data_IF_080767640218
#
_entry.id   IF_080767640218
#
_cell.length_a   1.000
_cell.length_b   1.000
_cell.length_c   1.000
_cell.angle_alpha   90.00
_cell.angle_beta   90.00
_cell.angle_gamma   90.00
#
_symmetry.space_group_name_H-M   'P 1'
#
loop_
_entity.id
_entity.type
_entity.pdbx_description
1 polymer ?
#
# COMPACT_ATOMS: atom_id res chain seq x y z
N UNK A 1 -5.59 -57.90 -8.66
CA UNK A 1 -5.94 -56.81 -9.50
C UNK A 1 -4.45 -56.22 -10.15
N UNK A 2 -3.97 -55.72 -11.47
CA UNK A 2 -2.77 -55.66 -11.69
C UNK A 2 -2.58 -53.65 -11.75
N UNK A 3 -1.53 -53.56 -10.86
CA UNK A 3 -1.40 -51.88 -10.95
C UNK A 3 -1.39 -51.14 -12.39
N UNK A 4 -1.44 -51.77 -13.43
CA UNK A 4 -1.18 -51.22 -14.62
C UNK A 4 -2.01 -49.30 -14.55
N UNK A 5 -3.61 -49.94 -14.00
CA UNK A 5 -4.74 -48.85 -14.28
C UNK A 5 -4.02 -47.54 -13.63
N UNK A 6 -3.59 -47.56 -12.63
CA UNK A 6 -3.23 -46.01 -11.84
C UNK A 6 -2.54 -45.04 -12.59
N UNK A 7 -1.52 -45.49 -13.64
CA UNK A 7 -0.77 -44.38 -14.16
C UNK A 7 -1.04 -44.14 -15.54
N UNK A 8 -2.34 -44.88 -16.05
CA UNK A 8 -3.10 -44.63 -17.48
C UNK A 8 -4.65 -43.32 -16.82
N UNK A 9 -4.81 -43.58 -15.52
CA UNK A 9 -5.97 -42.52 -14.75
C UNK A 9 -5.49 -41.20 -14.92
N UNK A 10 -4.13 -41.26 -14.26
CA UNK A 10 -3.65 -39.79 -14.44
C UNK A 10 -3.12 -38.84 -15.10
N UNK A 11 -2.84 -39.61 -16.47
CA UNK A 11 -3.38 -39.07 -17.57
C UNK A 11 -4.32 -38.49 -18.64
N UNK A 12 -5.45 -38.68 -17.96
CA UNK A 12 -6.94 -38.62 -18.15
C UNK A 12 -7.47 -37.41 -17.40
N UNK A 13 -6.81 -37.81 -15.91
CA UNK A 13 -7.07 -36.14 -15.26
C UNK A 13 -6.41 -35.53 -14.64
N UNK A 14 -5.74 -34.64 -15.61
CA UNK A 14 -5.03 -33.36 -15.75
C UNK A 14 -6.02 -32.14 -15.72
N UNK A 15 -6.35 -31.68 -14.84
CA UNK A 15 -7.46 -30.00 -15.22
C UNK A 15 -6.98 -29.72 -15.88
N UNK A 16 -7.81 -28.98 -16.82
CA UNK A 16 -7.64 -27.98 -17.97
C UNK A 16 -7.38 -26.69 -16.59
N UNK A 17 -5.92 -26.25 -17.43
CA UNK A 17 -5.51 -25.02 -16.60
C UNK A 17 -6.79 -24.06 -17.16
N UNK A 18 -7.67 -23.57 -16.87
CA UNK A 18 -8.27 -22.54 -17.21
C UNK A 18 -7.82 -21.45 -17.57
N UNK A 19 -6.86 -21.72 -18.80
CA UNK A 19 -6.14 -20.24 -19.07
C UNK A 19 -6.96 -19.19 -19.35
N UNK A 20 -7.01 -18.07 -18.82
CA UNK A 20 -8.15 -16.86 -18.44
C UNK A 20 -7.77 -16.13 -19.78
N UNK A 21 -8.95 -15.82 -20.69
CA UNK A 21 -8.89 -15.67 -22.09
C UNK A 21 -8.16 -14.37 -21.96
N UNK A 22 -7.56 -14.16 -23.20
CA UNK A 22 -6.94 -12.51 -23.67
C UNK A 22 -7.96 -11.34 -23.52
N UNK A 23 -9.09 -11.31 -23.70
CA UNK A 23 -9.95 -10.39 -23.35
C UNK A 23 -10.41 -10.22 -21.78
N UNK A 24 -10.24 -10.98 -20.89
CA UNK A 24 -10.27 -10.98 -19.82
C UNK A 24 -8.82 -10.16 -19.28
N UNK A 25 -7.83 -10.70 -19.41
CA UNK A 25 -6.58 -9.91 -19.18
C UNK A 25 -6.27 -9.00 -19.72
N UNK A 26 -6.87 -8.47 -21.29
CA UNK A 26 -7.00 -6.81 -21.69
C UNK A 26 -7.98 -5.94 -20.84
N UNK A 27 -9.19 -6.65 -20.26
CA UNK A 27 -9.83 -6.18 -19.25
C UNK A 27 -9.41 -5.41 -18.24
N UNK A 28 -8.59 -6.47 -17.44
CA UNK A 28 -7.56 -6.57 -16.34
C UNK A 28 -6.56 -5.29 -16.60
N UNK A 29 -5.86 -5.33 -17.74
CA UNK A 29 -4.88 -4.25 -17.86
C UNK A 29 -5.52 -2.99 -18.51
N UNK A 30 -6.42 -3.05 -18.83
CA UNK A 30 -7.39 -1.74 -18.89
C UNK A 30 -7.80 -0.92 -17.39
N UNK A 31 -8.13 -2.10 -16.78
CA UNK A 31 -8.66 -1.27 -15.29
C UNK A 31 -7.66 -0.95 -14.25
N UNK A 32 -6.54 -1.79 -14.82
CA UNK A 32 -5.36 -1.40 -13.56
C UNK A 32 -4.39 0.29 -14.43
N UNK A 33 -4.60 0.49 -15.08
CA UNK A 33 -4.19 1.73 -15.97
C UNK A 33 -5.01 2.85 -15.23
N UNK A 34 -6.42 2.57 -15.00
CA UNK A 34 -7.28 3.74 -14.63
C UNK A 34 -7.29 3.61 -13.32
N UNK A 35 -6.78 2.84 -12.44
CA UNK A 35 -6.60 2.37 -10.84
C UNK A 35 -5.22 3.70 -10.50
N UNK A 36 -3.99 3.08 -12.00
CA UNK A 36 -2.92 3.59 -11.44
C UNK A 36 -3.25 5.31 -11.67
N UNK A 37 -4.02 5.74 -12.46
CA UNK A 37 -3.96 7.45 -13.42
C UNK A 37 -5.29 7.54 -11.92
N UNK A 38 -5.85 7.16 -11.20
CA UNK A 38 -6.56 7.56 -10.10
C UNK A 38 -5.77 7.67 -9.02
N UNK A 39 -4.80 6.97 -8.89
CA UNK A 39 -3.86 7.30 -7.72
C UNK A 39 -3.25 8.34 -8.22
N UNK A 40 -2.38 8.44 -9.13
CA UNK A 40 -1.92 9.70 -9.61
C UNK A 40 -2.25 10.63 -9.61
N UNK A 41 -3.40 10.51 -9.51
CA UNK A 41 -4.50 12.25 -9.26
C UNK A 41 -4.94 12.65 -7.93
N UNK A 42 -5.04 11.40 -6.95
CA UNK A 42 -5.12 11.85 -6.22
C UNK A 42 -3.98 12.38 -4.94
N UNK A 43 -3.04 11.42 -5.31
CA UNK A 43 -1.71 11.94 -4.81
C UNK A 43 -0.90 13.72 -5.28
N UNK A 44 -1.40 13.53 -6.49
CA UNK A 44 -1.18 15.40 -6.91
C UNK A 44 -2.27 15.74 -6.09
N UNK A 45 -3.72 15.97 -5.92
CA UNK A 45 -4.27 17.07 -5.00
C UNK A 45 -4.06 16.84 -3.67
N UNK A 46 -3.32 15.72 -3.10
CA UNK A 46 -3.10 15.71 -1.72
C UNK A 46 -1.40 16.97 -1.64
N UNK A 47 -0.68 16.62 -2.61
CA UNK A 47 0.79 17.22 -2.81
C UNK A 47 0.22 18.64 -3.28
N UNK A 48 -0.92 19.25 -3.93
CA UNK A 48 -1.22 20.75 -4.03
C UNK A 48 -1.86 21.23 -2.54
N UNK A 49 -2.72 20.31 -1.56
CA UNK A 49 -2.76 21.07 -0.31
C UNK A 49 -2.33 21.00 0.62
N UNK A 50 -1.10 20.38 0.64
CA UNK A 50 0.23 20.16 1.47
C UNK A 50 1.11 21.34 1.49
N UNK A 51 0.72 22.03 0.62
CA UNK A 51 0.89 23.47 0.22
C UNK A 51 1.09 24.28 0.88
N UNK A 52 0.08 24.44 1.94
CA UNK A 52 -0.53 25.65 3.06
C UNK A 52 -1.44 26.72 2.47
N UNK A 53 -1.73 26.43 0.85
CA UNK A 53 -2.79 27.21 0.91
C UNK A 53 -3.82 27.42 0.88
N UNK A 54 -4.06 25.32 1.60
CA UNK A 54 -5.77 24.86 1.33
C UNK A 54 -5.74 24.53 2.69
N UNK A 55 -6.94 24.53 3.16
CA UNK A 55 -7.08 24.07 4.96
C UNK A 55 -7.91 22.76 4.41
N UNK A 56 -7.59 21.76 5.19
CA UNK A 56 -8.23 20.46 4.77
C UNK A 56 -8.38 20.01 6.53
N UNK A 57 -9.36 19.30 6.25
CA UNK A 57 -9.71 18.78 8.07
C UNK A 57 -8.92 17.02 8.40
N UNK A 58 -9.18 16.47 9.47
CA UNK A 58 -8.86 14.74 9.44
C UNK A 58 -9.82 14.26 8.50
N UNK A 59 -11.03 14.71 8.49
CA UNK A 59 -12.09 13.59 7.91
C UNK A 59 -11.31 13.73 6.08
N UNK A 60 -10.89 14.55 5.89
CA UNK A 60 -10.82 14.36 4.67
C UNK A 60 -9.16 13.38 4.35
N UNK A 61 -8.16 13.51 4.96
CA UNK A 61 -7.03 13.07 5.20
C UNK A 61 -7.71 11.11 5.43
N UNK A 62 -8.76 10.97 6.00
CA UNK A 62 -9.26 9.81 6.32
C UNK A 62 -10.20 9.14 5.13
N UNK A 63 -10.51 10.10 4.44
CA UNK A 63 -11.41 9.65 3.21
C UNK A 63 -10.43 9.17 1.94
N UNK A 64 -9.47 10.33 1.69
CA UNK A 64 -8.67 10.13 1.21
C UNK A 64 -7.76 8.84 1.30
N UNK A 65 -6.92 8.34 2.07
CA UNK A 65 -6.45 7.41 2.16
C UNK A 65 -7.07 6.20 2.06
N UNK A 66 -8.25 5.82 2.18
CA UNK A 66 -9.64 5.16 2.36
C UNK A 66 -9.79 4.79 0.68
N UNK A 67 -9.66 5.92 -0.02
CA UNK A 67 -9.72 5.80 -1.81
C UNK A 67 -8.65 5.50 -2.23
N UNK A 68 -7.48 5.53 -1.23
CA UNK A 68 -5.83 5.06 -1.72
C UNK A 68 -5.81 3.71 -2.03
N UNK A 69 -6.51 3.17 -0.33
CA UNK A 69 -6.38 1.87 -0.07
C UNK A 69 -7.06 0.89 -1.05
N UNK A 70 -7.95 1.23 -1.60
CA UNK A 70 -8.92 0.67 -1.98
C UNK A 70 -8.51 0.27 -3.53
N UNK A 71 -8.19 1.53 -4.42
CA UNK A 71 -7.73 1.74 -5.52
C UNK A 71 -6.33 1.10 -5.29
N UNK A 72 -5.06 0.64 -4.64
CA UNK A 72 -4.13 0.47 -4.53
C UNK A 72 -4.10 -1.24 -4.13
N UNK A 73 -5.00 -1.32 -3.66
CA UNK A 73 -5.58 -3.07 -3.62
C UNK A 73 -5.68 -3.70 -5.28
N UNK A 74 -6.81 -2.88 -5.64
CA UNK A 74 -7.21 -2.98 -6.33
C UNK A 74 -6.27 -3.29 -7.81
N UNK A 75 -5.25 -2.22 -8.09
CA UNK A 75 -4.35 -2.61 -8.76
C UNK A 75 -3.18 -3.40 -8.80
N UNK A 76 -3.30 -3.83 -7.18
CA UNK A 76 -1.97 -5.09 -7.11
C UNK A 76 -2.61 -6.41 -7.28
N UNK A 77 -4.30 -6.35 -7.20
CA UNK A 77 -5.10 -7.75 -7.83
C UNK A 77 -4.91 -7.96 -9.43
N UNK A 78 -5.41 -6.68 -10.09
CA UNK A 78 -5.15 -6.55 -11.47
C UNK A 78 -3.51 -6.74 -12.06
N UNK A 79 -2.77 -6.50 -11.03
CA UNK A 79 -1.40 -6.52 -11.55
C UNK A 79 -0.95 -8.28 -11.69
N UNK A 80 -1.52 -8.80 -10.29
CA UNK A 80 -1.16 -10.09 -10.10
C UNK A 80 -2.02 -11.56 -10.68
N UNK A 81 -3.35 -10.58 -11.65
CA UNK A 81 -4.08 -12.30 -11.97
C UNK A 81 -3.65 -11.68 -13.33
N UNK A 82 -2.82 -10.77 -14.09
CA UNK A 82 -2.53 -10.68 -15.76
C UNK A 82 -0.94 -10.96 -15.76
N UNK A 83 -0.65 -11.12 -14.48
CA UNK A 83 1.03 -11.71 -14.22
C UNK A 83 1.39 -13.13 -13.70
N UNK A 84 0.12 -14.08 -13.34
CA UNK A 84 0.29 -15.06 -12.87
C UNK A 84 0.02 -15.41 -11.21
N UNK A 85 0.27 -14.10 -10.98
CA UNK A 85 0.43 -14.24 -9.10
C UNK A 85 1.61 -13.69 -8.96
N UNK A 86 2.62 -13.03 -10.02
CA UNK A 86 4.11 -13.09 -9.57
C UNK A 86 4.58 -11.89 -8.25
N UNK A 87 3.62 -11.14 -8.09
CA UNK A 87 3.42 -10.25 -7.58
C UNK A 87 2.88 -10.01 -6.10
N UNK A 88 2.61 -11.43 -5.68
CA UNK A 88 2.06 -11.77 -4.28
C UNK A 88 2.54 -10.79 -3.10
N UNK A 89 3.36 -10.62 -2.66
CA UNK A 89 4.25 -10.01 -2.24
C UNK A 89 4.05 -8.27 -1.60
N UNK A 90 3.36 -7.68 -2.94
CA UNK A 90 2.87 -6.10 -3.22
C UNK A 90 1.86 -5.95 -2.05
N UNK A 91 0.95 -7.14 -1.37
CA UNK A 91 -0.01 -7.26 -0.66
C UNK A 91 0.39 -6.54 0.58
N UNK A 92 1.88 -7.42 0.84
CA UNK A 92 2.66 -7.76 2.01
C UNK A 92 3.13 -6.25 2.00
N UNK A 93 3.35 -5.62 1.41
CA UNK A 93 3.70 -4.06 1.12
C UNK A 93 2.88 -3.08 1.00
N UNK A 94 1.66 -3.27 0.85
CA UNK A 94 0.91 -2.41 0.94
C UNK A 94 0.11 -2.65 1.99
N UNK A 95 -0.07 -3.79 3.14
CA UNK A 95 -0.22 -3.88 4.82
C UNK A 95 0.97 -3.13 5.49
N UNK A 96 2.25 -3.03 4.97
CA UNK A 96 3.30 -2.60 5.60
C UNK A 96 3.70 -0.85 6.05
N UNK A 97 2.82 -0.19 4.95
CA UNK A 97 2.60 0.82 4.49
C UNK A 97 1.23 1.65 5.26
N UNK A 98 0.01 1.09 5.12
CA UNK A 98 -1.28 1.35 5.22
C UNK A 98 -1.56 1.39 6.35
N UNK A 99 -1.67 0.60 7.23
CA UNK A 99 -1.58 -0.33 9.09
C UNK A 99 -0.55 0.70 9.41
N UNK A 100 0.39 1.20 9.39
CA UNK A 100 0.33 2.32 10.40
C UNK A 100 0.13 3.55 9.90
N UNK A 101 0.02 3.97 8.52
CA UNK A 101 -0.74 5.02 8.27
C UNK A 101 -2.36 5.50 8.69
N UNK A 102 -2.85 4.50 8.67
CA UNK A 102 -4.23 4.56 9.16
C UNK A 102 -4.44 4.23 10.73
N UNK A 103 -3.37 3.71 10.92
CA UNK A 103 -3.22 4.23 12.98
C UNK A 103 -2.93 5.38 13.66
N UNK A 104 -2.19 6.29 12.47
CA UNK A 104 -1.65 7.34 12.81
C UNK A 104 -2.85 8.67 12.75
N UNK A 105 -3.56 8.32 11.40
CA UNK A 105 -4.86 8.82 10.79
C UNK A 105 -5.72 8.65 11.82
N UNK A 106 -5.96 7.75 12.63
CA UNK A 106 -7.21 7.35 13.98
C UNK A 106 -6.58 7.86 15.26
N UNK A 107 -5.00 8.54 15.37
CA UNK A 107 -5.08 9.13 16.68
C UNK A 107 -4.40 7.91 17.40
N UNK A 108 -3.84 7.07 17.25
CA UNK A 108 -2.46 6.24 17.32
C UNK A 108 -1.40 6.48 17.16
N UNK A 109 -0.60 6.73 18.22
CA UNK A 109 0.64 6.96 17.73
C UNK A 109 1.35 5.81 17.85
N UNK A 110 1.71 4.94 16.96
CA UNK A 110 2.47 4.09 16.79
C UNK A 110 4.17 4.78 17.37
N UNK A 111 4.41 4.92 18.27
CA UNK A 111 5.77 5.02 18.89
C UNK A 111 7.22 3.50 18.95
N UNK A 112 7.83 3.53 18.16
CA UNK A 112 8.61 2.21 18.32
C UNK A 112 9.17 2.18 20.05
N UNK A 113 9.26 0.69 20.47
CA UNK A 113 9.51 0.27 21.58
C UNK A 113 10.74 0.64 21.54
N UNK A 114 11.84 0.53 20.41
CA UNK A 114 13.31 0.76 20.91
C UNK A 114 13.50 2.41 20.95
N UNK A 115 12.69 2.81 21.54
CA UNK A 115 12.99 4.40 21.42
C UNK A 115 14.02 5.03 22.84
N UNK A 116 14.91 5.58 22.09
CA UNK A 116 16.12 6.48 23.28
C UNK A 116 15.01 7.19 24.59
N UNK A 117 15.22 7.30 25.62
CA UNK A 117 14.43 8.12 26.20
C UNK A 117 14.97 9.80 26.15
N UNK A 118 16.12 9.76 25.71
CA UNK A 118 16.65 11.04 25.50
C UNK A 118 17.32 10.97 23.96
N UNK A 119 16.77 11.64 23.03
CA UNK A 119 17.16 12.10 21.79
C UNK A 119 17.84 13.97 21.65
N UNK A 120 19.11 13.60 20.96
CA UNK A 120 19.74 14.76 20.52
C UNK A 120 18.68 15.49 19.06
N UNK A 121 18.97 16.55 19.24
CA UNK A 121 18.30 17.38 18.04
C UNK A 121 19.20 17.44 17.08
N UNK A 122 20.35 16.92 16.44
CA UNK A 122 20.76 16.51 15.54
C UNK A 122 20.39 15.11 14.80
N UNK A 123 20.29 14.13 15.99
CA UNK A 123 19.60 12.67 15.56
C UNK A 123 18.11 12.49 15.55
N UNK A 124 17.62 13.45 15.64
CA UNK A 124 15.88 13.25 15.77
C UNK A 124 15.52 12.79 14.30
N UNK A 125 14.80 12.48 13.88
CA UNK A 125 13.86 12.11 12.89
C UNK A 125 12.72 12.53 12.36
N UNK A 126 13.22 13.87 11.50
CA UNK A 126 12.41 15.23 10.68
C UNK A 126 10.92 14.49 10.86
N UNK A 127 10.60 12.94 10.42
CA UNK A 127 9.39 12.52 10.08
C UNK A 127 8.65 12.12 11.58
N UNK A 128 9.50 12.13 12.65
CA UNK A 128 8.24 12.01 13.63
C UNK A 128 8.68 13.16 14.95
N UNK A 129 8.61 14.62 14.50
CA UNK A 129 8.27 15.36 15.01
C UNK A 129 8.29 15.04 17.08
N UNK A 130 6.98 14.40 16.93
CA UNK A 130 6.53 14.01 18.55
C UNK A 130 7.18 13.83 19.21
N UNK A 131 8.77 12.90 18.82
CA UNK A 131 9.66 12.62 19.75
C UNK A 131 10.67 13.61 20.51
N UNK A 132 10.09 14.82 19.95
CA UNK A 132 10.75 15.96 20.93
C UNK A 132 9.91 17.31 21.27
N UNK A 133 8.71 16.70 21.33
CA UNK A 133 7.36 17.23 21.54
C UNK A 133 7.34 18.68 20.43
N UNK A 134 5.83 19.15 19.62
CA UNK A 134 5.95 19.75 18.69
C UNK A 134 6.11 21.52 19.02
N UNK A 135 7.03 21.67 20.41
CA UNK A 135 7.51 22.92 20.59
C UNK A 135 8.62 22.85 19.88
N UNK A 136 9.47 21.60 20.18
CA UNK A 136 10.72 22.02 20.07
C UNK A 136 11.22 20.86 18.82
N UNK A 137 10.02 20.80 17.70
CA UNK A 137 10.59 20.49 16.42
C UNK A 137 10.87 21.40 15.05
N UNK A 138 10.73 22.45 15.65
CA UNK A 138 11.28 23.79 14.54
C UNK A 138 12.73 23.61 15.59
N UNK A 139 13.05 23.11 16.85
CA UNK A 139 14.13 23.46 16.77
C UNK A 139 15.57 22.51 16.19
N UNK A 140 14.89 21.32 15.28
CA UNK A 140 15.45 20.16 15.20
C UNK A 140 16.15 20.92 13.65
N UNK A 141 15.76 21.53 12.76
CA UNK A 141 15.51 22.22 11.33
C UNK A 141 16.75 23.17 11.64
N UNK A 142 17.15 24.08 12.74
CA UNK A 142 17.98 24.81 12.80
C UNK A 142 19.23 24.56 13.76
N UNK A 143 18.98 22.95 14.33
CA UNK A 143 20.54 22.25 14.44
C UNK A 143 21.09 21.37 13.58
N UNK A 144 20.71 21.54 12.00
CA UNK A 144 21.03 20.76 10.84
C UNK A 144 22.09 21.55 10.36
#
# INVERSE_FOLDING_TARGET
MPEFFRHLWQKWFKPKEELVSFAEVFEHFQALLQDHQRIMELIADLGEKSGGDYIFDRKYLIDMVNDLHALLLRLVKSLNLISGNRYVELYAALDRILLPLEAELRGRLSLPEAMPYVIGFQDAPLDLPELVGGKAEALMEIHR
#
